data_IF_872725187709
#
_entry.id   IF_872725187709
#
_cell.length_a   1.000
_cell.length_b   1.000
_cell.length_c   1.000
_cell.angle_alpha   90.00
_cell.angle_beta   90.00
_cell.angle_gamma   90.00
#
_symmetry.space_group_name_H-M   'P 1'
#
loop_
_entity.id
_entity.type
_entity.pdbx_description
1 polymer ?
#
# COMPACT_ATOMS: atom_id res chain seq x y z
N UNK A 1 -23.55 26.96 -3.55
CA UNK A 1 -24.56 26.49 -1.86
C UNK A 1 -23.50 26.02 -1.47
N UNK A 2 -22.97 25.73 0.13
CA UNK A 2 -22.29 25.11 0.95
C UNK A 2 -22.71 23.67 0.65
N UNK A 3 -22.60 22.68 0.94
CA UNK A 3 -22.94 21.29 1.02
C UNK A 3 -23.29 21.58 2.99
N UNK A 4 -24.54 20.62 3.43
CA UNK A 4 -23.98 20.40 5.02
C UNK A 4 -22.99 20.01 5.51
N UNK A 5 -22.55 20.52 6.70
CA UNK A 5 -21.70 19.93 6.98
C UNK A 5 -21.26 18.16 6.82
N UNK A 6 -21.88 17.46 6.96
CA UNK A 6 -22.25 15.78 7.00
C UNK A 6 -22.41 15.39 5.34
N UNK A 7 -22.57 16.14 4.63
CA UNK A 7 -23.03 15.59 2.87
C UNK A 7 -21.60 15.25 2.19
N UNK A 8 -21.52 14.84 1.11
CA UNK A 8 -20.67 14.96 0.09
C UNK A 8 -21.02 14.07 -1.37
N UNK A 9 -20.32 14.63 -2.11
CA UNK A 9 -20.58 13.36 -3.65
C UNK A 9 -20.07 12.33 -3.61
N UNK A 10 -18.78 12.15 -3.06
CA UNK A 10 -18.21 10.99 -2.65
C UNK A 10 -17.89 10.87 -1.35
N UNK A 11 -18.03 9.56 -0.69
CA UNK A 11 -17.10 9.65 0.92
C UNK A 11 -16.51 8.39 0.96
N UNK A 12 -14.88 8.16 1.18
CA UNK A 12 -14.12 7.31 1.34
C UNK A 12 -13.84 6.49 2.57
N UNK A 13 -14.25 5.25 2.75
CA UNK A 13 -13.77 4.41 4.36
C UNK A 13 -12.48 4.10 3.85
N UNK A 14 -11.55 4.75 5.11
CA UNK A 14 -10.46 3.70 4.89
C UNK A 14 -8.94 5.43 4.68
N UNK A 15 -8.40 5.62 5.17
CA UNK A 15 -6.86 6.39 5.49
C UNK A 15 -5.87 5.95 5.34
N UNK A 16 -5.35 4.63 4.94
CA UNK A 16 -4.64 3.63 3.97
C UNK A 16 -4.07 4.91 3.33
N UNK A 17 -3.23 4.26 2.58
CA UNK A 17 -2.09 4.62 1.04
C UNK A 17 -3.07 4.70 0.11
N UNK A 18 -4.05 3.69 -0.13
CA UNK A 18 -5.13 3.56 -1.35
C UNK A 18 -6.32 4.56 -1.25
N UNK A 19 -6.85 4.57 0.01
CA UNK A 19 -7.66 5.46 0.25
C UNK A 19 -7.26 7.12 0.13
N UNK A 20 -6.38 7.44 0.86
CA UNK A 20 -5.47 8.87 0.47
C UNK A 20 -4.71 8.88 -0.97
N UNK A 21 -5.02 8.24 -1.87
CA UNK A 21 -4.37 8.44 -3.45
C UNK A 21 -6.10 8.46 -4.07
N UNK A 22 -7.23 8.11 -3.60
CA UNK A 22 -8.12 8.13 -4.50
C UNK A 22 -8.96 9.51 -3.82
N UNK A 23 -8.36 9.77 -2.70
CA UNK A 23 -8.83 10.86 -1.89
C UNK A 23 -8.31 12.45 -2.56
N UNK A 24 -6.48 12.16 -2.86
CA UNK A 24 -5.94 12.81 -3.71
C UNK A 24 -6.32 13.14 -5.01
N UNK A 25 -6.57 12.09 -5.97
CA UNK A 25 -7.38 12.34 -7.31
C UNK A 25 -8.54 12.76 -7.65
N UNK A 26 -9.44 12.61 -6.45
CA UNK A 26 -10.72 12.96 -6.74
C UNK A 26 -10.85 14.43 -6.62
N UNK A 27 -10.29 14.95 -5.65
CA UNK A 27 -10.29 16.44 -5.20
C UNK A 27 -9.55 17.39 -6.16
N UNK A 28 -8.24 16.59 -6.63
CA UNK A 28 -7.75 17.32 -7.89
C UNK A 28 -8.55 17.47 -9.45
N UNK A 29 -9.63 16.44 -9.08
CA UNK A 29 -10.80 16.28 -10.18
C UNK A 29 -12.49 17.39 -9.98
N UNK A 30 -11.69 18.01 -8.70
CA UNK A 30 -13.18 18.92 -8.71
C UNK A 30 -13.79 18.62 -7.87
N UNK A 31 -14.15 16.88 -7.04
CA UNK A 31 -15.15 16.12 -7.08
C UNK A 31 -15.15 16.81 -5.27
N UNK A 32 -16.14 17.37 -4.87
CA UNK A 32 -16.93 17.10 -3.56
C UNK A 32 -16.59 15.72 -2.65
N UNK A 33 -15.56 15.94 -1.60
CA UNK A 33 -14.97 14.27 -1.27
C UNK A 33 -14.55 14.34 0.39
N UNK A 34 -15.56 13.55 0.91
CA UNK A 34 -14.66 13.46 2.56
C UNK A 34 -13.94 12.06 2.93
N UNK A 35 -12.93 11.80 3.06
CA UNK A 35 -12.26 10.82 3.79
C UNK A 35 -12.58 10.79 5.15
N UNK A 36 -13.11 9.63 5.62
CA UNK A 36 -13.53 8.78 6.78
C UNK A 36 -12.10 7.92 7.23
N UNK A 37 -11.78 8.33 8.65
CA UNK A 37 -10.42 7.18 8.66
C UNK A 37 -10.93 7.01 10.69
N UNK A 38 -10.77 5.38 10.27
CA UNK A 38 -11.49 4.75 12.10
C UNK A 38 -10.15 5.46 13.07
N UNK A 39 -9.32 5.86 12.56
CA UNK A 39 -8.38 5.95 13.68
C UNK A 39 -7.99 7.58 14.04
N UNK A 40 -6.83 7.80 15.02
CA UNK A 40 -6.92 8.91 15.46
C UNK A 40 -5.94 9.64 14.35
N UNK A 41 -5.48 9.01 13.66
CA UNK A 41 -4.35 9.47 12.08
C UNK A 41 -4.28 8.70 11.01
N UNK A 42 -3.85 8.63 9.96
CA UNK A 42 -3.63 8.23 9.01
C UNK A 42 -2.24 7.43 9.19
N UNK A 43 -2.57 6.11 7.85
CA UNK A 43 -1.59 5.07 7.68
C UNK A 43 -0.87 4.22 8.90
N UNK A 44 -1.72 4.19 9.84
CA UNK A 44 -1.60 3.41 11.20
C UNK A 44 -1.64 1.89 10.93
N UNK A 45 -2.47 1.25 9.86
CA UNK A 45 -2.19 -0.11 9.37
C UNK A 45 -1.41 -0.92 8.27
N UNK A 46 -1.73 -1.57 7.76
CA UNK A 46 -1.08 -1.82 6.51
C UNK A 46 -0.08 -0.74 5.79
N UNK A 47 -0.59 0.52 5.47
CA UNK A 47 0.77 1.53 5.11
C UNK A 47 1.56 1.89 5.30
N UNK A 48 1.33 2.09 7.13
CA UNK A 48 2.23 2.38 7.77
C UNK A 48 3.60 1.46 8.68
N UNK A 49 2.58 0.35 7.98
CA UNK A 49 3.90 -1.18 8.19
C UNK A 49 4.46 -2.06 6.65
N UNK A 50 4.48 -1.34 6.15
CA UNK A 50 4.81 -1.39 4.51
C UNK A 50 6.19 -1.43 4.56
N UNK A 51 6.90 -2.36 3.31
CA UNK A 51 8.26 -2.27 3.53
C UNK A 51 9.31 -0.58 2.73
N UNK A 52 8.03 -0.28 2.24
CA UNK A 52 8.25 1.17 1.66
C UNK A 52 8.78 0.85 -0.06
N UNK A 53 8.71 -0.07 -0.71
CA UNK A 53 9.46 -0.36 -1.76
C UNK A 53 8.33 0.08 -2.68
N UNK A 54 8.89 0.54 -3.46
CA UNK A 54 7.91 1.25 -4.74
C UNK A 54 8.34 0.41 -6.17
N UNK A 55 7.34 -0.82 -6.25
CA UNK A 55 7.78 -1.79 -6.90
C UNK A 55 7.43 -0.76 -8.37
N UNK A 56 8.27 -1.93 -9.67
CA UNK A 56 7.99 -1.70 -10.98
C UNK A 56 7.19 -2.59 -11.92
N UNK A 57 6.62 -3.40 -10.84
CA UNK A 57 5.97 -4.35 -11.46
C UNK A 57 6.70 -5.38 -12.52
N UNK A 58 8.16 -5.42 -12.31
CA UNK A 58 8.83 -6.57 -13.34
C UNK A 58 8.40 -7.70 -12.96
N UNK A 59 7.98 -8.65 -11.68
CA UNK A 59 7.62 -9.47 -11.51
C UNK A 59 6.18 -9.61 -11.47
N UNK A 60 5.30 -8.97 -11.65
CA UNK A 60 3.34 -8.98 -11.91
C UNK A 60 3.65 -9.79 -13.09
N UNK A 61 2.04 -10.71 -12.79
CA UNK A 61 1.98 -11.35 -13.89
C UNK A 61 1.29 -10.26 -15.05
N UNK A 62 1.60 -10.34 -16.16
CA UNK A 62 1.02 -9.62 -17.47
C UNK A 62 -0.59 -9.98 -17.94
N UNK A 63 -0.98 -8.33 -17.90
CA UNK A 63 -2.76 -8.61 -18.35
C UNK A 63 -3.55 -8.06 -16.60
N UNK A 64 -3.12 -8.78 -15.82
CA UNK A 64 -3.45 -8.65 -14.41
C UNK A 64 -4.20 -7.23 -13.71
N UNK A 65 -4.96 -6.98 -13.68
CA UNK A 65 -5.31 -5.80 -12.74
C UNK A 65 -4.60 -5.08 -11.85
N UNK A 66 -3.91 -5.87 -11.04
CA UNK A 66 -2.92 -5.43 -10.20
C UNK A 66 -1.30 -4.94 -11.11
N UNK A 67 -0.98 -5.63 -12.13
CA UNK A 67 0.05 -5.18 -13.12
C UNK A 67 -0.14 -3.73 -13.46
N UNK A 68 -1.50 -3.49 -14.25
CA UNK A 68 -1.96 -2.39 -14.95
C UNK A 68 -1.75 -1.45 -14.10
N UNK A 69 -2.83 -1.52 -12.75
CA UNK A 69 -2.22 -0.39 -11.56
C UNK A 69 -1.13 -0.05 -11.30
N UNK A 70 -0.21 -0.97 -11.27
CA UNK A 70 1.22 -0.74 -10.43
C UNK A 70 1.77 0.12 -11.68
N UNK A 71 1.77 -0.23 -13.69
CA UNK A 71 2.63 0.25 -14.40
C UNK A 71 1.66 1.69 -14.32
N UNK A 72 0.58 2.14 -14.49
CA UNK A 72 -0.50 3.57 -14.46
C UNK A 72 -0.02 4.11 -13.20
N UNK A 73 0.39 3.33 -12.31
CA UNK A 73 1.04 4.51 -11.12
C UNK A 73 2.81 5.08 -11.41
N UNK A 74 3.15 3.93 -11.80
CA UNK A 74 4.68 4.36 -12.16
C UNK A 74 5.00 5.58 -13.25
N UNK A 75 4.09 5.88 -14.23
CA UNK A 75 3.78 6.75 -14.74
C UNK A 75 3.24 8.23 -13.95
N UNK A 76 2.16 8.13 -12.83
CA UNK A 76 1.86 9.60 -12.28
C UNK A 76 2.61 10.06 -11.02
N UNK A 77 3.15 8.66 -10.71
CA UNK A 77 4.07 8.80 -9.49
C UNK A 77 5.51 9.93 -9.64
N UNK A 78 5.96 10.29 -10.65
CA UNK A 78 7.27 11.09 -10.42
C UNK A 78 6.79 12.55 -10.32
N UNK A 79 5.72 12.64 -10.65
CA UNK A 79 4.94 14.21 -10.70
C UNK A 79 4.08 14.42 -9.39
N UNK A 80 3.41 13.43 -8.93
CA UNK A 80 2.78 13.32 -7.21
C UNK A 80 3.97 13.64 -6.17
N UNK A 81 5.02 12.65 -6.55
CA UNK A 81 5.90 12.74 -5.26
C UNK A 81 7.39 14.01 -5.17
N UNK A 82 7.33 14.51 -6.70
CA UNK A 82 7.90 15.78 -6.81
C UNK A 82 6.69 17.14 -5.96
N UNK A 83 5.48 17.49 -6.19
CA UNK A 83 4.72 18.14 -5.73
C UNK A 83 4.33 17.59 -4.12
N UNK A 84 4.40 16.78 -4.04
CA UNK A 84 4.32 16.44 -2.33
C UNK A 84 5.77 16.83 -1.37
N UNK A 85 6.98 16.75 -2.37
CA UNK A 85 8.19 16.94 -1.45
C UNK A 85 8.33 15.45 -0.61
N UNK A 86 7.85 14.23 -0.99
CA UNK A 86 8.12 12.78 -0.65
C UNK A 86 9.65 12.22 -0.92
N UNK A 87 10.72 11.92 -0.38
CA UNK A 87 11.82 11.28 -0.29
C UNK A 87 11.93 10.19 -1.03
N UNK A 88 12.15 9.97 -2.19
CA UNK A 88 12.50 8.65 -3.23
C UNK A 88 14.22 8.15 -3.22
N UNK A 89 14.19 7.33 -2.66
CA UNK A 89 15.79 7.12 -2.99
C UNK A 89 15.82 5.92 -4.10
N UNK A 90 16.54 6.19 -5.07
CA UNK A 90 16.57 4.90 -6.42
C UNK A 90 17.66 3.88 -6.00
N UNK A 91 16.71 3.35 -5.62
CA UNK A 91 18.40 1.95 -5.33
C UNK A 91 18.46 0.76 -6.26
N UNK A 92 17.46 0.55 -7.26
CA UNK A 92 17.85 -0.83 -7.67
C UNK A 92 17.28 -1.79 -6.85
N UNK A 93 17.09 -2.96 -7.67
CA UNK A 93 17.14 -4.13 -6.77
C UNK A 93 17.91 -5.22 -7.68
N UNK A 94 18.30 -5.96 -6.84
CA UNK A 94 19.21 -7.19 -7.77
C UNK A 94 18.63 -8.65 -6.87
N UNK A 95 18.43 -9.68 -7.79
CA UNK A 95 18.31 -10.91 -7.58
C UNK A 95 19.51 -11.92 -8.06
N UNK A 96 19.81 -12.40 -7.04
CA UNK A 96 21.52 -13.11 -7.47
C UNK A 96 20.66 -14.73 -7.47
N UNK A 97 21.43 -15.19 -8.42
CA UNK A 97 20.39 -16.51 -8.75
C UNK A 97 22.05 -17.74 -7.97
N UNK A 98 21.54 -18.54 -6.67
CA UNK A 98 22.36 -19.74 -6.59
C UNK A 98 22.30 -20.88 -6.90
N UNK A 99 21.12 -21.48 -7.95
CA UNK A 99 21.17 -22.89 -8.52
C UNK A 99 20.87 -22.12 -9.88
N UNK A 100 20.88 -23.76 -10.75
CA UNK A 100 20.33 -23.73 -12.17
C UNK A 100 18.80 -23.12 -12.30
N UNK A 101 17.74 -23.77 -11.37
CA UNK A 101 16.36 -23.60 -11.45
C UNK A 101 16.94 -21.83 -11.02
N UNK A 102 17.46 -21.29 -10.34
CA UNK A 102 17.12 -19.94 -9.86
C UNK A 102 17.68 -19.08 -11.61
N UNK A 103 18.32 -19.65 -12.21
CA UNK A 103 18.99 -19.00 -13.61
C UNK A 103 17.39 -19.25 -14.72
N UNK A 104 16.82 -20.58 -14.38
CA UNK A 104 15.57 -20.32 -15.23
C UNK A 104 14.78 -19.29 -14.57
N UNK A 105 14.36 -19.35 -13.31
CA UNK A 105 13.31 -18.00 -12.91
C UNK A 105 13.49 -17.24 -13.24
N UNK A 106 15.06 -16.89 -13.43
CA UNK A 106 15.17 -15.18 -13.21
C UNK A 106 14.99 -15.08 -15.28
N UNK A 107 15.43 -15.72 -16.09
CA UNK A 107 15.08 -15.59 -17.16
C UNK A 107 13.44 -15.50 -17.09
N UNK A 108 13.00 -16.00 -17.21
CA UNK A 108 11.28 -16.08 -17.07
C UNK A 108 10.81 -14.73 -16.10
N UNK A 109 11.28 -14.13 -15.30
CA UNK A 109 11.41 -13.23 -14.64
C UNK A 109 11.70 -11.67 -15.68
N UNK A 110 12.75 -11.85 -16.33
CA UNK A 110 12.82 -11.27 -16.98
C UNK A 110 11.97 -10.86 -19.00
N UNK A 111 11.59 -11.96 -18.88
CA UNK A 111 10.52 -12.11 -19.79
C UNK A 111 8.96 -11.62 -20.05
N UNK A 112 8.75 -11.64 -18.07
CA UNK A 112 7.72 -11.13 -17.59
C UNK A 112 7.94 -9.36 -17.78
N UNK A 113 8.95 -9.21 -16.66
CA UNK A 113 9.07 -7.42 -17.04
C UNK A 113 9.13 -7.34 -18.45
N UNK A 114 9.82 -8.00 -19.60
CA UNK A 114 9.69 -6.96 -20.98
C UNK A 114 8.59 -7.03 -21.50
N UNK A 115 7.38 -8.00 -21.19
CA UNK A 115 5.51 -8.02 -21.37
C UNK A 115 5.30 -6.82 -20.64
N UNK A 116 5.37 -6.62 -19.84
CA UNK A 116 4.94 -5.04 -18.87
C UNK A 116 5.62 -4.25 -19.19
N UNK A 117 6.62 -3.73 -20.26
CA UNK A 117 7.30 -3.17 -20.10
C UNK A 117 8.19 -2.23 -19.90
N UNK A 118 8.88 -3.07 -18.30
CA UNK A 118 9.64 -2.82 -17.45
C UNK A 118 11.23 -3.03 -18.08
N UNK A 119 12.43 -2.11 -17.62
CA UNK A 119 13.57 -2.44 -18.01
C UNK A 119 13.77 -3.28 -16.82
N UNK A 120 14.80 -4.44 -17.35
CA UNK A 120 15.47 -4.92 -16.35
C UNK A 120 16.84 -5.42 -17.03
N UNK A 121 17.54 -5.90 -16.22
CA UNK A 121 19.35 -6.34 -17.33
C UNK A 121 19.95 -8.19 -16.45
N UNK A 122 19.86 -8.42 -17.05
CA UNK A 122 20.67 -10.23 -16.56
C UNK A 122 22.25 -9.48 -16.78
N UNK A 123 22.66 -9.76 -15.45
CA UNK A 123 24.44 -9.34 -15.58
C UNK A 123 25.19 -10.60 -15.78
N UNK A 124 26.29 -10.27 -17.18
CA UNK A 124 26.82 -11.72 -17.40
C UNK A 124 27.94 -12.16 -16.40
N UNK A 125 28.24 -11.63 -15.85
CA UNK A 125 29.29 -12.12 -14.59
C UNK A 125 28.85 -13.22 -13.86
N UNK A 126 27.34 -13.08 -13.32
CA UNK A 126 26.88 -13.92 -12.09
C UNK A 126 25.20 -14.59 -12.82
N UNK A 127 24.80 -14.01 -13.43
CA UNK A 127 23.49 -14.25 -14.20
C UNK A 127 22.88 -13.48 -13.49
N UNK A 128 22.56 -12.70 -12.60
CA UNK A 128 21.70 -11.93 -11.44
C UNK A 128 21.19 -11.05 -12.18
N UNK A 129 19.84 -10.36 -11.96
CA UNK A 129 18.83 -9.72 -12.72
C UNK A 129 18.97 -8.31 -11.76
N UNK A 130 18.63 -7.07 -12.78
CA UNK A 130 19.16 -6.21 -11.88
C UNK A 130 17.87 -5.19 -12.23
N UNK A 131 16.84 -4.73 -11.44
CA UNK A 131 15.78 -3.73 -11.55
C UNK A 131 16.01 -2.90 -11.30
N UNK A 132 16.74 -1.82 -12.31
CA UNK A 132 17.04 -1.07 -11.94
C UNK A 132 15.99 0.73 -11.75
N UNK A 133 14.56 0.14 -12.15
CA UNK A 133 13.51 1.25 -11.49
C UNK A 133 13.06 1.18 -10.01
N UNK A 134 13.79 -0.65 -9.58
CA UNK A 134 12.78 -0.14 -7.75
C UNK A 134 13.46 0.80 -6.69
N UNK A 135 12.72 0.89 -6.01
CA UNK A 135 13.19 2.54 -5.17
C UNK A 135 12.49 2.18 -3.65
N UNK A 136 13.20 2.77 -3.03
CA UNK A 136 12.49 2.91 -1.39
C UNK A 136 12.00 4.17 -1.03
N UNK A 137 10.92 4.51 -0.45
CA UNK A 137 10.15 6.00 0.06
C UNK A 137 10.04 5.36 1.79
N UNK A 138 9.36 6.62 2.00
CA UNK A 138 8.80 7.05 3.06
C UNK A 138 7.25 6.62 3.03
N UNK A 139 6.63 5.21 3.18
CA UNK A 139 4.96 5.03 3.08
C UNK A 139 4.26 5.92 4.22
N UNK A 140 4.77 6.28 4.96
CA UNK A 140 3.95 7.02 5.89
C UNK A 140 3.73 8.39 5.37
N UNK A 141 4.86 9.40 5.13
CA UNK A 141 5.26 10.69 4.83
C UNK A 141 4.32 10.40 3.28
N UNK A 142 4.27 9.89 2.11
CA UNK A 142 3.56 9.76 0.98
C UNK A 142 2.32 9.68 1.51
N UNK A 143 1.88 8.94 2.07
CA UNK A 143 0.41 8.61 2.29
C UNK A 143 -0.40 9.93 3.49
N UNK A 144 0.80 10.63 3.91
CA UNK A 144 0.05 11.93 4.81
C UNK A 144 0.41 12.98 3.93
N UNK A 145 0.92 13.20 3.11
CA UNK A 145 1.38 14.06 1.83
C UNK A 145 0.19 14.03 0.41
N UNK A 146 -0.15 13.16 0.46
CA UNK A 146 -1.19 12.66 -0.17
C UNK A 146 -2.20 13.21 0.22
N UNK A 147 -3.15 12.85 1.67
CA UNK A 147 -4.07 13.59 2.41
C UNK A 147 -3.86 15.47 2.48
N UNK A 148 -3.09 15.38 2.46
CA UNK A 148 -2.29 17.24 2.65
C UNK A 148 -2.76 17.77 1.95
N UNK A 149 -2.54 17.03 0.49
CA UNK A 149 -2.44 17.66 -0.89
C UNK A 149 -3.87 17.76 -1.28
N UNK A 150 -4.78 16.50 -0.75
CA UNK A 150 -6.30 16.70 -1.23
C UNK A 150 -7.03 17.52 -0.18
N UNK A 151 -6.82 17.85 0.68
CA UNK A 151 -7.09 18.66 1.97
C UNK A 151 -6.45 20.62 1.37
N UNK A 152 -5.78 20.22 0.85
CA UNK A 152 -5.35 21.52 0.35
C UNK A 152 -6.30 21.90 -1.00
N UNK A 153 -6.89 21.03 -1.49
CA UNK A 153 -7.15 21.15 -2.89
C UNK A 153 -8.77 21.33 -2.52
N UNK A 154 -9.37 21.53 -1.27
CA UNK A 154 -10.74 21.27 -0.67
C UNK A 154 -11.27 19.88 -0.11
N UNK A 155 -10.71 19.00 -0.30
CA UNK A 155 -11.08 17.89 0.71
C UNK A 155 -11.16 17.89 2.02
N UNK A 156 -12.32 16.86 2.27
CA UNK A 156 -12.49 17.38 3.87
C UNK A 156 -11.81 15.80 4.62
N UNK A 157 -11.52 15.87 5.75
CA UNK A 157 -10.70 14.61 6.09
C UNK A 157 -11.66 14.68 7.97
N UNK A 158 -12.14 13.25 8.35
CA UNK A 158 -12.56 13.17 9.38
C UNK A 158 -12.05 11.85 9.87
N UNK A 159 -10.99 12.31 11.52
CA UNK A 159 -10.39 11.20 11.90
C UNK A 159 -11.08 10.64 12.73
N UNK A 160 -11.27 9.81 14.17
CA UNK A 160 -11.95 8.53 14.50
C UNK A 160 -12.88 8.73 13.89
N UNK A 161 -13.67 8.59 12.74
CA UNK A 161 -15.02 8.56 12.31
C UNK A 161 -14.73 6.96 11.70
N UNK A 162 -14.98 5.99 12.68
CA UNK A 162 -15.12 4.59 12.14
C UNK A 162 -16.96 4.45 12.17
N UNK A 163 -16.87 4.10 10.87
CA UNK A 163 -18.11 3.58 10.15
C UNK A 163 -18.77 2.36 11.12
N UNK A 164 -20.04 2.30 11.14
CA UNK A 164 -20.65 1.01 12.05
C UNK A 164 -21.92 0.14 11.13
N UNK A 165 -22.17 1.05 10.58
CA UNK A 165 -23.61 0.79 9.47
C UNK A 165 -24.02 1.57 8.30
N UNK A 166 -24.12 1.11 7.04
CA UNK A 166 -24.43 1.50 5.88
C UNK A 166 -25.90 1.62 5.54
N UNK A 167 -26.63 2.55 5.19
CA UNK A 167 -28.03 2.14 4.84
C UNK A 167 -27.98 2.78 3.43
N UNK A 168 -28.49 2.13 2.24
CA UNK A 168 -28.81 2.33 1.04
C UNK A 168 -30.20 2.89 0.97
N UNK A 169 -30.08 4.38 0.65
CA UNK A 169 -31.13 4.44 0.48
C UNK A 169 -31.68 5.57 -1.29
N UNK A 170 -32.47 6.35 -1.45
CA UNK A 170 -32.72 6.26 -3.19
C UNK A 170 -32.04 7.19 -3.75
N UNK A 171 -31.98 8.18 -2.43
CA UNK A 171 -30.43 9.67 -2.44
C UNK A 171 -29.13 9.13 -2.44
N UNK A 172 -28.67 8.12 -1.87
CA UNK A 172 -27.94 7.69 -2.23
C UNK A 172 -27.45 6.97 -0.62
N UNK A 173 -25.72 6.52 -0.27
CA UNK A 173 -25.82 6.11 1.22
C UNK A 173 -25.74 6.42 2.44
N UNK A 174 -26.22 6.40 3.47
CA UNK A 174 -25.82 7.28 4.76
C UNK A 174 -24.70 6.57 5.35
N UNK A 175 -23.73 6.72 6.06
CA UNK A 175 -23.16 6.34 6.93
C UNK A 175 -22.90 6.52 8.19
N UNK A 176 -23.16 5.45 9.27
CA UNK A 176 -23.38 5.85 10.66
C UNK A 176 -22.13 5.49 11.21
N UNK A 177 -21.68 6.53 12.37
CA UNK A 177 -20.24 6.88 12.43
C UNK A 177 -20.59 5.64 14.11
N UNK A 178 -19.57 4.93 14.53
CA UNK A 178 -19.52 4.48 16.24
C UNK A 178 -19.84 5.33 16.69
N UNK A 179 -19.59 7.23 16.95
CA UNK A 179 -19.51 8.03 18.13
C UNK A 179 -21.09 8.88 17.49
N UNK A 180 -21.99 8.38 16.82
CA UNK A 180 -23.52 8.47 16.32
C UNK A 180 -23.55 9.65 15.47
N UNK A 181 -22.59 10.53 15.15
CA UNK A 181 -22.51 11.23 14.24
C UNK A 181 -22.94 10.06 12.35
N UNK A 182 -23.24 10.94 11.46
CA UNK A 182 -23.56 10.58 9.93
C UNK A 182 -23.44 10.78 8.87
N UNK A 183 -22.78 10.67 7.87
CA UNK A 183 -22.57 11.15 6.63
C UNK A 183 -23.44 10.67 5.88
N UNK A 184 -23.41 11.67 5.06
CA UNK A 184 -24.62 11.21 3.87
C UNK A 184 -23.50 11.19 2.31
N UNK A 185 -23.65 10.42 1.61
CA UNK A 185 -22.93 10.61 0.02
C UNK A 185 -23.78 9.81 -1.02
N UNK A 186 -23.72 10.53 -2.31
CA UNK A 186 -24.09 9.68 -3.34
C UNK A 186 -23.23 8.48 -3.82
N UNK A 187 -21.93 8.39 -3.69
CA UNK A 187 -21.03 7.01 -3.65
C UNK A 187 -20.23 6.84 -2.30
N UNK A 188 -19.81 6.17 -2.15
CA UNK A 188 -19.04 5.35 -1.15
C UNK A 188 -18.12 4.42 -1.66
N UNK A 189 -16.78 4.48 -1.66
CA UNK A 189 -15.82 3.98 -1.90
C UNK A 189 -14.95 3.22 -0.59
N UNK A 190 -14.89 1.99 -0.50
CA UNK A 190 -14.61 1.14 0.50
C UNK A 190 -13.16 0.57 0.34
N UNK A 191 -12.58 1.52 0.78
CA UNK A 191 -10.98 1.35 0.84
C UNK A 191 -10.20 0.91 2.50
N UNK A 192 -11.04 0.51 3.09
CA UNK A 192 -10.75 -0.16 4.38
C UNK A 192 -10.10 -1.20 4.52
N UNK A 193 -9.33 -1.51 3.82
CA UNK A 193 -8.13 -2.61 3.91
C UNK A 193 -8.54 -3.88 4.40
N UNK A 194 -8.04 -4.09 5.49
CA UNK A 194 -8.07 -5.27 6.41
C UNK A 194 -9.92 -5.27 6.96
N UNK A 195 -10.23 -4.44 7.07
CA UNK A 195 -11.45 -4.63 7.36
C UNK A 195 -12.87 -4.09 5.92
N UNK A 196 -12.82 -4.02 4.55
CA UNK A 196 -13.05 -3.98 3.27
C UNK A 196 -14.27 -4.95 3.17
N UNK A 197 -14.37 -6.40 4.07
CA UNK A 197 -15.13 -7.28 4.02
C UNK A 197 -16.42 -7.24 4.88
N UNK A 198 -15.70 -6.71 6.13
CA UNK A 198 -16.77 -6.05 6.93
C UNK A 198 -17.61 -4.25 6.56
N UNK A 199 -17.59 -3.68 6.05
CA UNK A 199 -17.97 -2.63 4.97
C UNK A 199 -18.83 -2.91 4.40
N UNK A 200 -18.26 -4.37 3.55
CA UNK A 200 -19.08 -4.53 2.16
C UNK A 200 -20.77 -5.36 2.80
N UNK A 201 -20.38 -5.75 3.67
CA UNK A 201 -21.15 -6.87 4.68
C UNK A 201 -22.52 -5.80 5.61
N UNK A 202 -22.02 -4.35 5.34
CA UNK A 202 -22.88 -4.00 6.15
C UNK A 202 -24.05 -2.84 4.82
N UNK A 203 -23.90 -3.41 3.55
CA UNK A 203 -24.88 -3.37 2.63
C UNK A 203 -25.18 -4.86 2.22
N UNK A 204 -25.41 -5.85 2.65
CA UNK A 204 -25.30 -7.28 2.58
C UNK A 204 -24.61 -8.04 1.58
N UNK A 205 -23.19 -7.22 1.29
CA UNK A 205 -22.41 -8.00 -0.16
C UNK A 205 -21.66 -8.94 0.80
N UNK A 206 -21.93 -9.91 0.32
CA UNK A 206 -20.51 -10.98 0.76
C UNK A 206 -19.64 -11.69 -0.29
N UNK A 207 -19.53 -10.89 -1.47
CA UNK A 207 -18.80 -11.74 -2.72
C UNK A 207 -17.34 -11.95 -2.15
N UNK A 208 -16.89 -11.38 -1.49
CA UNK A 208 -15.50 -11.74 -1.14
C UNK A 208 -15.50 -11.45 0.15
N UNK A 209 -13.70 -12.18 0.87
CA UNK A 209 -13.21 -12.48 2.19
C UNK A 209 -11.89 -12.45 2.16
N UNK A 210 -11.44 -10.96 3.68
CA UNK A 210 -10.55 -10.66 3.81
C UNK A 210 -9.80 -11.20 5.32
N UNK A 211 -8.62 -11.94 4.71
CA UNK A 211 -7.55 -12.40 5.97
C UNK A 211 -6.26 -11.60 5.81
N UNK A 212 -5.77 -11.27 7.36
CA UNK A 212 -4.64 -10.73 7.11
C UNK A 212 -3.36 -11.49 6.86
N UNK A 213 -2.27 -11.79 6.25
CA UNK A 213 -1.46 -12.06 5.64
C UNK A 213 -0.14 -11.57 6.54
N UNK A 214 0.24 -12.12 7.31
CA UNK A 214 1.51 -11.09 8.58
C UNK A 214 2.05 -11.37 8.11
N UNK A 215 3.17 -10.11 7.75
CA UNK A 215 4.97 -10.51 7.36
C UNK A 215 5.34 -9.89 8.89
N UNK A 216 6.94 -10.56 9.11
CA UNK A 216 7.33 -9.77 10.27
C UNK A 216 8.52 -9.34 9.48
N UNK A 217 9.07 -8.10 10.36
CA UNK A 217 9.94 -7.72 9.83
C UNK A 217 11.10 -7.05 11.01
N UNK A 218 12.55 -7.38 10.49
CA UNK A 218 13.55 -6.42 11.50
C UNK A 218 14.39 -5.94 11.03
N UNK A 219 14.49 -4.56 11.90
CA UNK A 219 15.66 -3.53 11.45
C UNK A 219 16.77 -3.74 12.16
N UNK A 220 17.94 -3.36 11.47
CA UNK A 220 19.10 -3.44 11.95
C UNK A 220 19.77 -1.84 11.68
N UNK A 221 20.74 -1.97 12.37
CA UNK A 221 21.69 -0.95 11.79
C UNK A 221 23.03 -1.28 11.49
N UNK A 222 23.74 -1.56 10.57
CA UNK A 222 25.03 -1.74 10.10
C UNK A 222 26.24 -1.57 11.11
N UNK A 223 27.24 -1.67 11.41
CA UNK A 223 28.50 -1.39 11.73
C UNK A 223 29.39 0.07 10.77
N UNK A 224 29.62 0.26 11.35
CA UNK A 224 30.60 2.18 10.69
C UNK A 224 31.34 1.45 9.38
N UNK A 225 30.73 2.28 8.37
CA UNK A 225 31.72 1.90 7.37
C UNK A 225 30.87 0.80 6.26
N UNK A 226 30.04 -0.02 6.58
CA UNK A 226 28.49 -0.78 5.76
C UNK A 226 27.41 0.16 5.58
N UNK A 227 26.88 -0.45 4.44
CA UNK A 227 25.74 0.59 3.81
C UNK A 227 25.15 -0.45 3.24
N UNK A 228 23.82 -0.62 2.45
CA UNK A 228 23.14 -1.26 1.58
C UNK A 228 22.97 -0.59 0.77
N UNK A 229 22.99 -0.10 -0.30
CA UNK A 229 22.78 0.50 -1.50
C UNK A 229 21.89 0.23 -2.34
N UNK A 230 21.41 -0.73 -2.49
CA UNK A 230 20.36 -1.83 -3.42
C UNK A 230 19.32 -2.34 -2.44
N UNK A 231 17.86 -2.68 -3.37
CA UNK A 231 17.08 -3.72 -2.37
C UNK A 231 18.14 -5.02 -3.19
N UNK A 232 17.78 -6.24 -2.06
CA UNK A 232 18.41 -7.40 -2.34
C UNK A 232 16.92 -8.60 -2.29
N UNK A 233 16.42 -8.89 -3.64
CA UNK A 233 15.57 -9.60 -3.74
C UNK A 233 15.63 -10.98 -3.74
N UNK A 234 15.29 -12.20 -3.13
CA UNK A 234 15.43 -13.55 -3.69
C UNK A 234 14.85 -14.06 -4.84
N UNK A 235 15.41 -14.94 -5.28
CA UNK A 235 14.99 -15.43 -6.71
C UNK A 235 13.59 -15.74 -5.90
N UNK A 236 12.48 -15.76 -6.74
CA UNK A 236 11.42 -16.96 -6.14
C UNK A 236 11.36 -18.04 -6.39
N UNK A 237 10.71 -18.82 -5.31
CA UNK A 237 10.25 -19.92 -5.34
C UNK A 237 8.61 -20.40 -5.92
N UNK A 238 8.39 -21.24 -6.14
CA UNK A 238 6.77 -21.77 -6.94
C UNK A 238 5.82 -21.66 -4.91
N UNK A 239 6.69 -21.56 -3.60
CA UNK A 239 6.18 -21.55 -2.20
C UNK A 239 6.02 -20.18 -1.77
N UNK A 240 7.17 -19.70 -2.37
CA UNK A 240 7.25 -18.20 -1.70
C UNK A 240 8.11 -16.97 -2.39
N UNK A 241 8.03 -15.81 -2.14
CA UNK A 241 8.54 -14.76 -2.89
C UNK A 241 10.32 -14.73 -1.83
N UNK A 242 10.06 -15.37 -0.60
CA UNK A 242 11.25 -15.35 0.19
C UNK A 242 10.88 -14.26 1.06
N UNK A 243 12.80 -14.13 1.77
CA UNK A 243 12.82 -12.71 2.93
C UNK A 243 13.65 -12.04 2.26
N UNK A 244 13.12 -10.29 2.09
CA UNK A 244 14.10 -9.23 1.38
C UNK A 244 14.64 -8.88 2.43
N UNK A 245 16.14 -8.14 1.68
CA UNK A 245 16.39 -7.01 2.56
C UNK A 245 17.14 -6.13 1.87
N UNK A 246 16.67 -4.74 2.60
CA UNK A 246 16.09 -3.47 2.02
C UNK A 246 16.58 -2.36 2.78
N UNK A 247 17.57 -1.29 2.08
CA UNK A 247 17.74 -0.06 2.89
C UNK A 247 16.72 0.57 3.27
N UNK A 248 16.41 1.50 4.30
CA UNK A 248 15.81 2.47 4.46
C UNK A 248 16.40 3.86 4.56
N UNK A 249 15.90 4.55 4.45
CA UNK A 249 15.86 6.15 3.96
C UNK A 249 16.49 7.06 5.75
N UNK A 250 16.47 6.32 6.13
CA UNK A 250 17.17 6.61 7.69
C UNK A 250 18.25 6.43 7.63
N UNK A 251 19.17 5.19 7.05
CA UNK A 251 20.31 4.55 6.96
C UNK A 251 20.18 2.93 7.79
N UNK A 252 19.33 2.79 7.72
CA UNK A 252 19.04 1.18 8.43
C UNK A 252 18.90 0.45 7.26
N UNK A 253 18.39 -0.57 7.84
CA UNK A 253 18.48 -2.01 7.11
C UNK A 253 17.75 -2.73 7.32
N UNK A 254 16.31 -3.08 6.71
CA UNK A 254 15.64 -3.99 7.12
C UNK A 254 15.30 -5.92 6.47
N UNK A 255 15.18 -6.33 6.99
CA UNK A 255 15.12 -7.73 6.75
C UNK A 255 13.21 -8.65 7.13
N UNK A 256 12.81 -8.88 5.77
CA UNK A 256 11.50 -9.56 6.18
C UNK A 256 11.00 -9.69 4.70
N UNK A 257 9.66 -10.25 4.57
CA UNK A 257 9.18 -10.50 5.84
C UNK A 257 8.83 -12.04 5.79
N UNK A 258 8.04 -12.42 6.62
CA UNK A 258 7.54 -13.56 7.08
C UNK A 258 5.69 -13.56 6.08
N UNK A 259 5.57 -14.92 6.29
CA UNK A 259 3.92 -14.48 5.27
C UNK A 259 3.61 -15.79 5.92
N UNK A 260 2.48 -15.73 6.84
CA UNK A 260 1.69 -16.32 7.65
C UNK A 260 0.35 -15.73 7.82
N UNK A 261 -0.65 -16.40 7.44
CA UNK A 261 -2.15 -16.27 7.29
C UNK A 261 -2.97 -16.39 8.16
N UNK A 262 -3.20 -15.26 9.17
CA UNK A 262 -4.15 -15.51 10.54
C UNK A 262 -6.19 -15.13 10.24
N UNK A 263 -6.69 -15.50 10.66
CA UNK A 263 -7.73 -14.89 11.45
C UNK A 263 -8.16 -13.41 11.83
N UNK A 264 -6.95 -13.64 12.69
CA UNK A 264 -7.19 -12.46 13.89
C UNK A 264 -6.58 -11.10 13.01
N UNK A 265 -7.74 -9.96 12.94
CA UNK A 265 -7.65 -8.99 11.93
C UNK A 265 -6.65 -8.19 13.12
N UNK A 266 -6.51 -8.21 14.03
CA UNK A 266 -5.63 -7.36 15.16
C UNK A 266 -4.70 -8.12 15.81
N UNK A 267 -3.82 -9.39 15.43
CA UNK A 267 -2.51 -9.85 15.86
C UNK A 267 -1.39 -9.11 15.06
N UNK A 268 -1.03 -8.09 15.57
CA UNK A 268 0.59 -6.85 15.26
C UNK A 268 1.85 -7.81 16.30
N UNK A 269 1.67 -8.81 16.73
CA UNK A 269 2.52 -9.45 17.20
C UNK A 269 3.54 -9.55 16.66
N UNK A 270 5.04 -9.67 17.23
CA UNK A 270 6.01 -10.31 16.42
C UNK A 270 6.42 -11.71 16.75
N UNK A 271 6.20 -13.17 16.51
CA UNK A 271 7.09 -14.02 17.05
C UNK A 271 7.70 -14.18 17.42
N UNK A 272 8.58 -15.12 18.72
CA UNK A 272 10.00 -14.69 19.28
C UNK A 272 10.84 -15.71 18.47
N UNK A 273 10.48 -16.44 17.38
CA UNK A 273 11.48 -17.70 16.72
C UNK A 273 11.48 -17.01 15.28
N UNK A 274 10.87 -15.89 15.07
CA UNK A 274 10.51 -15.07 13.60
C UNK A 274 11.91 -14.44 13.19
N UNK A 275 12.50 -13.79 14.32
CA UNK A 275 14.05 -13.29 13.90
C UNK A 275 15.08 -14.26 13.46
N UNK A 276 15.13 -15.34 14.26
CA UNK A 276 15.70 -16.99 13.59
C UNK A 276 15.51 -16.85 12.05
N UNK A 277 14.01 -17.32 11.78
CA UNK A 277 14.02 -17.51 10.68
C UNK A 277 14.11 -16.94 9.79
N UNK A 278 14.24 -15.70 9.38
CA UNK A 278 14.41 -14.35 8.81
C UNK A 278 15.96 -13.82 8.66
N UNK A 279 17.15 -13.78 9.57
CA UNK A 279 18.19 -13.62 10.07
C UNK A 279 18.76 -14.83 8.95
N UNK A 280 18.64 -15.97 9.34
CA UNK A 280 19.29 -17.21 8.29
C UNK A 280 19.11 -16.68 6.79
N UNK A 281 17.91 -16.95 6.73
CA UNK A 281 18.11 -16.29 5.14
C UNK A 281 18.47 -15.02 4.26
N UNK A 282 17.80 -14.03 5.31
CA UNK A 282 18.67 -12.70 4.98
C UNK A 282 20.60 -12.51 4.83
N UNK A 283 20.85 -13.48 6.22
CA UNK A 283 22.45 -13.09 6.06
C UNK A 283 22.56 -14.09 4.90
N UNK A 284 22.55 -15.62 4.50
CA UNK A 284 22.73 -15.63 3.46
C UNK A 284 22.47 -14.80 2.37
N UNK A 285 21.66 -14.06 2.10
CA UNK A 285 22.04 -13.22 1.09
C UNK A 285 22.39 -12.01 0.73
N UNK A 286 23.00 -11.10 1.98
CA UNK A 286 23.44 -10.04 2.77
C UNK A 286 24.59 -10.80 4.18
N UNK A 287 25.58 -11.47 3.37
CA UNK A 287 26.25 -11.23 4.91
C UNK A 287 26.85 -10.47 6.39
N UNK A 288 26.72 -9.05 5.80
CA UNK A 288 26.79 -8.16 7.12
C UNK A 288 25.82 -8.19 7.95
N UNK A 289 24.48 -8.78 7.91
CA UNK A 289 23.71 -9.29 8.89
C UNK A 289 24.03 -10.47 9.95
N UNK A 290 24.95 -11.39 9.35
CA UNK A 290 25.00 -12.14 10.18
C UNK A 290 25.70 -12.00 11.92
N UNK A 291 25.69 -12.31 12.66
CA UNK A 291 25.45 -11.88 14.05
C UNK A 291 24.76 -10.91 14.62
N UNK A 292 24.29 -10.20 13.58
CA UNK A 292 23.44 -8.48 14.33
C UNK A 292 22.75 -9.17 15.03
N UNK A 293 22.47 -7.96 16.12
CA UNK A 293 21.08 -7.89 16.66
C UNK A 293 20.25 -6.64 16.18
N UNK A 294 18.40 -6.92 15.81
CA UNK A 294 17.33 -6.11 15.42
C UNK A 294 17.78 -4.78 16.50
N UNK A 295 17.31 -3.57 16.12
CA UNK A 295 16.82 -2.54 16.60
C UNK A 295 15.68 -2.46 17.35
N UNK A 296 15.50 -2.95 16.00
CA UNK A 296 13.81 -3.50 16.01
C UNK A 296 13.21 -4.13 15.64
N UNK A 297 11.55 -4.88 15.30
CA UNK A 297 10.85 -5.20 14.75
C UNK A 297 9.60 -4.86 15.03
N UNK A 298 8.80 -5.18 13.72
CA UNK A 298 7.35 -5.44 13.93
C UNK A 298 6.63 -5.93 12.84
N UNK A 299 5.50 -6.11 12.96
CA UNK A 299 4.21 -6.97 12.14
C UNK A 299 3.83 -6.12 11.56
N UNK A 300 3.50 -6.46 10.01
CA UNK A 300 2.44 -5.72 8.68
C UNK A 300 1.67 -6.93 8.31
N UNK A 301 0.20 -6.31 9.07
CA UNK A 301 -1.15 -7.32 8.21
C UNK A 301 -1.72 -6.95 6.78
N UNK A 302 -1.04 -7.78 5.67
CA UNK A 302 -1.61 -7.74 4.71
C UNK A 302 -2.54 -7.82 4.02
N UNK A 303 -3.94 -7.07 3.62
CA UNK A 303 -5.13 -7.00 3.05
C UNK A 303 -5.56 -8.31 1.78
N UNK A 304 -5.12 -9.19 2.59
CA UNK A 304 -5.21 -10.78 1.22
C UNK A 304 -6.65 -11.25 1.07
N UNK A 305 -6.96 -10.92 0.14
CA UNK A 305 -8.59 -11.79 -0.97
C UNK A 305 -8.30 -13.69 -0.49
N UNK A 306 -9.15 -13.81 0.02
CA UNK A 306 -9.67 -15.68 -0.23
C UNK A 306 -10.13 -16.05 -1.75
N UNK A 307 -8.99 -16.28 -2.27
CA UNK A 307 -9.49 -16.84 -3.59
C UNK A 307 -9.28 -15.79 -4.58
N UNK A 308 -8.91 -14.12 -4.62
CA UNK A 308 -8.83 -13.27 -5.22
C UNK A 308 -8.29 -12.48 -4.55
N UNK A 309 -7.91 -11.25 -6.03
CA UNK A 309 -6.92 -10.76 -6.04
C UNK A 309 -7.35 -8.93 -6.31
N UNK A 310 -7.08 -8.09 -5.89
CA UNK A 310 -7.50 -6.34 -6.79
C UNK A 310 -8.89 -6.99 -6.68
N UNK A 311 -10.14 -6.56 -5.74
CA UNK A 311 -11.26 -6.52 -5.81
C UNK A 311 -11.66 -5.13 -5.95
N UNK A 312 -11.65 -4.60 -6.96
CA UNK A 312 -12.17 -3.14 -7.68
C UNK A 312 -13.08 -2.69 -8.47
N UNK A 313 -14.23 -2.55 -7.85
CA UNK A 313 -15.88 -2.05 -8.99
C UNK A 313 -16.97 -2.50 -7.58
N UNK A 314 -18.00 -1.90 -8.06
CA UNK A 314 -19.29 -2.00 -7.38
C UNK A 314 -19.67 -2.99 -6.88
N UNK A 315 -19.71 -3.06 -5.74
CA UNK A 315 -20.79 -3.96 -4.56
C UNK A 315 -21.49 -4.95 -5.35
N UNK A 316 -21.75 -5.83 -4.97
CA UNK A 316 -22.32 -7.07 -5.43
C UNK A 316 -24.38 -6.51 -5.44
N UNK A 317 -24.29 -5.66 -4.20
CA UNK A 317 -26.21 -5.45 -3.94
C UNK A 317 -26.17 -4.05 -4.15
N UNK A 318 -25.03 -3.21 -4.25
CA UNK A 318 -25.41 -1.91 -4.90
C UNK A 318 -24.19 -1.53 -5.75
N UNK A 319 -24.68 -0.20 -6.65
CA UNK A 319 -23.79 -0.18 -7.59
C UNK A 319 -23.21 1.32 -7.10
N UNK A 320 -23.70 1.72 -5.75
CA UNK A 320 -23.30 3.07 -5.23
C UNK A 320 -21.92 2.69 -3.93
N UNK A 321 -21.52 1.50 -3.57
CA UNK A 321 -20.72 0.77 -2.74
C UNK A 321 -19.72 0.18 -3.82
N UNK A 322 -18.27 1.41 -4.14
CA UNK A 322 -17.24 1.06 -4.89
C UNK A 322 -16.14 0.29 -4.28
N UNK A 323 -16.00 -1.07 -3.89
CA UNK A 323 -15.11 -2.14 -2.78
C UNK A 323 -14.24 -1.64 -3.80
N UNK A 324 -12.72 -1.48 -3.09
CA UNK A 324 -10.97 -1.32 -3.09
C UNK A 324 -10.44 -1.82 -2.34
N UNK A 325 -10.47 -3.58 -2.64
CA UNK A 325 -10.38 -4.33 -1.55
C UNK A 325 -9.69 -5.54 -1.98
N UNK A 326 -8.62 -6.24 -1.46
CA UNK A 326 -7.99 -7.23 -1.74
C UNK A 326 -6.60 -6.74 -2.13
N UNK A 327 -5.41 -5.38 -1.69
CA UNK A 327 -4.78 -4.90 -2.46
C UNK A 327 -3.65 -5.01 -1.28
N UNK A 328 -2.94 -6.58 -1.23
CA UNK A 328 -1.94 -7.35 -0.77
C UNK A 328 -0.96 -6.41 -0.58
N UNK A 329 -0.09 -7.00 -0.96
CA UNK A 329 1.09 -6.04 -0.55
C UNK A 329 1.70 -5.00 -2.02
N UNK A 330 1.15 -5.15 -2.95
CA UNK A 330 1.36 -3.51 -3.80
C UNK A 330 1.23 -2.70 -3.89
N UNK A 331 -0.11 -2.27 -2.50
CA UNK A 331 -0.83 -0.91 -2.23
C UNK A 331 0.26 0.08 -2.72
N UNK A 332 1.11 -0.01 -1.99
CA UNK A 332 1.90 1.74 -1.96
C UNK A 332 2.13 1.62 -3.41
N UNK A 333 2.79 1.00 -4.03
CA UNK A 333 3.07 0.79 -5.84
C UNK A 333 2.09 1.01 -6.75
N UNK A 334 0.88 0.51 -6.24
CA UNK A 334 -0.50 1.07 -7.03
C UNK A 334 -1.00 1.62 -6.84
N UNK A 335 -1.09 2.60 -5.87
CA UNK A 335 -2.13 3.68 -5.04
C UNK A 335 -2.37 4.59 -5.88
N UNK A 336 -1.66 5.13 -6.79
CA UNK A 336 -1.97 6.17 -7.76
C UNK A 336 -2.72 5.88 -9.01
N UNK A 337 -1.99 4.47 -9.40
CA UNK A 337 -3.19 4.21 -10.89
C UNK A 337 -4.27 3.17 -10.29
N UNK A 338 -4.50 3.02 -8.85
CA UNK A 338 -5.99 2.31 -8.13
C UNK A 338 -6.88 4.01 -7.96
N UNK A 339 -6.13 5.08 -7.47
CA UNK A 339 -6.70 6.46 -7.69
C UNK A 339 -7.57 6.78 -9.13
N UNK A 340 -6.47 6.66 -9.78
CA UNK A 340 -7.14 6.95 -11.57
C UNK A 340 -8.10 6.19 -11.81
N UNK A 341 -8.00 4.46 -11.38
CA UNK A 341 -8.47 4.03 -11.72
C UNK A 341 -9.97 3.85 -11.21
N UNK A 342 -10.27 4.52 -10.07
CA UNK A 342 -11.40 4.44 -9.36
C UNK A 342 -11.75 5.92 -10.15
N UNK A 343 -11.50 6.69 -10.60
CA UNK A 343 -11.94 7.99 -10.68
C UNK A 343 -12.74 7.53 -12.19
N UNK A 344 -11.99 6.86 -12.97
CA UNK A 344 -12.33 6.29 -14.24
C UNK A 344 -14.12 5.54 -14.36
N UNK A 345 -14.43 5.10 -12.91
CA UNK A 345 -15.76 4.22 -12.56
C UNK A 345 -16.70 5.32 -12.03
N UNK A 346 -16.39 6.74 -11.50
CA UNK A 346 -17.29 7.64 -11.40
C UNK A 346 -18.44 8.06 -12.25
N UNK A 347 -17.77 8.61 -13.39
CA UNK A 347 -19.03 9.49 -14.42
C UNK A 347 -20.11 8.18 -14.49
N UNK A 348 -19.86 6.91 -14.76
CA UNK A 348 -20.77 5.92 -14.95
C UNK A 348 -21.54 6.04 -13.46
N UNK A 349 -21.84 6.24 -12.50
CA UNK A 349 -22.68 6.63 -11.60
C UNK A 349 -23.10 7.82 -10.92
N UNK A 350 -23.10 8.90 -11.86
CA UNK A 350 -23.55 10.51 -11.88
C UNK A 350 -22.22 11.31 -11.17
N UNK A 351 -21.23 10.72 -10.95
CA UNK A 351 -20.50 12.19 -10.72
C UNK A 351 -19.40 12.71 -11.62
N UNK A 352 -19.49 13.76 -11.82
CA UNK A 352 -19.08 14.63 -12.63
C UNK A 352 -17.65 14.97 -12.59
N UNK A 353 -16.42 14.31 -13.37
CA UNK A 353 -15.46 14.61 -12.95
C UNK A 353 -14.63 16.16 -13.82
N UNK A 354 -14.61 16.72 -12.85
CA UNK A 354 -13.69 18.33 -13.37
C UNK A 354 -11.83 17.61 -14.73
N UNK A 355 -11.34 18.78 -15.15
CA UNK A 355 -10.36 18.51 -15.68
C UNK A 355 -9.46 18.16 -14.39
N UNK A 356 -8.24 17.43 -14.78
CA UNK A 356 -7.01 16.81 -14.02
C UNK A 356 -6.51 17.85 -13.77
N UNK A 357 -6.27 18.28 -12.35
CA UNK A 357 -5.41 19.32 -11.86
C UNK A 357 -4.56 18.84 -11.88
N UNK A 358 -2.86 19.91 -12.00
CA UNK A 358 -1.56 19.35 -11.61
C UNK A 358 -1.91 19.33 -10.16
N UNK A 359 -1.39 18.19 -9.25
CA UNK A 359 -0.69 17.99 -8.36
C UNK A 359 -0.25 19.42 -7.65
N UNK A 360 -1.68 19.61 -6.29
CA UNK A 360 -1.32 20.60 -5.28
C UNK A 360 0.23 20.36 -4.60
N UNK A 361 0.80 21.63 -4.88
CA UNK A 361 2.87 21.80 -4.03
C UNK A 361 1.96 22.05 -2.75
N UNK A 362 2.79 21.21 -1.85
CA UNK A 362 2.48 21.01 -0.29
C UNK A 362 3.96 21.43 0.63
N UNK A 363 4.06 21.83 1.82
CA UNK A 363 4.99 21.30 2.14
C UNK A 363 5.38 20.28 2.49
N UNK A 364 6.49 19.42 2.92
CA UNK A 364 6.56 18.02 2.62
C UNK A 364 6.51 18.25 4.49
N UNK A 365 5.76 16.21 4.58
CA UNK A 365 5.15 15.87 5.67
C UNK A 365 6.82 15.38 6.13
N UNK A 366 7.49 15.51 7.30
CA UNK A 366 8.39 14.91 7.72
C UNK A 366 7.96 14.16 9.38
N UNK A 367 7.76 12.82 9.12
CA UNK A 367 7.41 12.35 10.28
C UNK A 367 8.69 12.64 11.34
N UNK A 368 7.82 12.97 12.68
CA UNK A 368 8.95 12.92 13.80
C UNK A 368 10.06 11.56 14.22
N UNK A 369 9.18 10.23 13.13
CA UNK A 369 10.08 8.95 13.91
C UNK A 369 9.96 8.55 12.48
N UNK A 370 11.03 7.46 12.66
CA UNK A 370 11.17 6.66 10.77
C UNK A 370 9.76 6.06 10.85
N UNK A 371 9.22 5.79 9.74
CA UNK A 371 8.18 5.18 9.40
C UNK A 371 8.14 3.65 10.45
N UNK A 372 9.16 2.88 10.71
CA UNK A 372 9.54 1.81 11.32
C UNK A 372 9.35 1.97 12.47
N UNK A 373 9.42 2.85 13.33
CA UNK A 373 9.33 3.05 15.10
C UNK A 373 8.07 3.68 15.20
N UNK A 374 7.08 3.94 13.97
CA UNK A 374 5.91 4.28 14.90
C UNK A 374 5.07 3.10 14.50
N UNK A 375 5.51 2.44 14.19
CA UNK A 375 4.92 1.05 13.91
C UNK A 375 4.33 0.07 15.05
N UNK A 376 5.95 1.09 16.71
CA UNK A 376 6.13 -0.16 17.60
C UNK A 376 4.77 0.57 18.17
N UNK A 377 3.99 1.40 18.40
CA UNK A 377 2.97 2.18 18.63
C UNK A 377 1.72 0.96 18.69
N UNK A 378 1.96 0.27 17.92
CA UNK A 378 0.66 -0.89 17.59
C UNK A 378 1.00 -1.58 18.79
N UNK A 379 2.04 -2.07 19.01
CA UNK A 379 2.35 -3.39 20.47
C UNK A 379 1.65 -2.91 21.30
N UNK A 380 2.20 -1.26 21.64
CA UNK A 380 1.56 -0.44 23.02
C UNK A 380 -0.11 -0.70 23.43
N UNK A 381 -0.95 -0.77 22.22
CA UNK A 381 -2.38 -0.41 21.77
C UNK A 381 -2.98 -2.56 22.77
N UNK A 382 -1.84 -2.96 23.18
CA UNK A 382 -2.52 -4.62 23.66
C UNK A 382 -2.68 -5.04 25.20
#
# INVERSE_FOLDING_TARGET
>A
MSSPANTASVAIIGGGVVGAAIFHTLTHRGVDVVLLEADSDLAYAASGTNSGILHTGFDSTPGELETQLILRSAVIRPAVFRSLGVPVSHTGAELVPHSAEDHETIRSLADNASANGVEVRIRESDGALLVTGESVTDPVAFTLGLAKAALAAGGRLELNARVSAIDDNENGLTLHLADGRTFAALVVINAAGLHADDIARMVGDDSFEIYPRKGEFFVYKLPQGRSLNHIVLPVPTKRTKGVLVFPTLDGHVVAGPTAIDLLDKDDWTVRPDAHTEILEKAAAQFPALAGLRPVASYAGLRPAGRDCNYVIGSSATTERLINVAAIRSTGLSASLGIGAYVADLLPGLGIELGEQLAPTPVEPVVPRLPWWQRTLQHAVKV
#
